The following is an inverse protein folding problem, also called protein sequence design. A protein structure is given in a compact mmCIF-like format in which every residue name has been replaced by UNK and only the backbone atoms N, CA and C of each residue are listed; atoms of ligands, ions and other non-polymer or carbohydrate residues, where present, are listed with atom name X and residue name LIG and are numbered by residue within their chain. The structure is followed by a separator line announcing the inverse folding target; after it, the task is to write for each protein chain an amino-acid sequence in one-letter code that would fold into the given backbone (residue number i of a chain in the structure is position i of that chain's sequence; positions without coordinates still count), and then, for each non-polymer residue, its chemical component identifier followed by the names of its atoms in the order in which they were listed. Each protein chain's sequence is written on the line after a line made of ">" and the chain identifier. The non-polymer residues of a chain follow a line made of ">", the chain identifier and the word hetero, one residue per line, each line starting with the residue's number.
data_IF_492801655535
#
_entry.id   IF_492801655535
#
_cell.length_a   1.000
_cell.length_b   1.000
_cell.length_c   1.000
_cell.angle_alpha   90.00
_cell.angle_beta   90.00
_cell.angle_gamma   90.00
#
_symmetry.space_group_name_H-M   'P 1'
#
loop_
_entity.id
_entity.type
_entity.pdbx_description
1 polymer ?
#
# COMPACT_ATOMS: atom_id res chain seq x y z
N UNK A 1 -7.92 10.02 -12.73
CA UNK A 1 -6.52 9.84 -12.09
C UNK A 1 -5.88 8.96 -11.58
N UNK A 2 -5.27 8.08 -11.54
CA UNK A 2 -5.05 6.74 -10.52
C UNK A 2 -3.74 6.87 -10.08
N UNK A 3 -3.75 7.15 -9.08
CA UNK A 3 -3.23 7.81 -7.77
C UNK A 3 -2.84 6.51 -6.94
N UNK A 4 -1.50 6.53 -6.51
CA UNK A 4 -1.55 5.60 -5.36
C UNK A 4 -1.13 6.45 -4.24
N UNK A 5 -1.68 6.26 -2.87
CA UNK A 5 -1.17 6.91 -1.93
C UNK A 5 -0.55 5.43 -1.31
N UNK A 6 0.87 6.34 -0.42
CA UNK A 6 1.51 4.78 0.80
C UNK A 6 1.34 5.81 2.19
N UNK A 7 1.19 5.08 2.52
CA UNK A 7 1.00 5.63 3.98
C UNK A 7 1.59 4.28 5.13
N UNK A 8 1.86 4.53 6.35
CA UNK A 8 2.12 3.87 7.38
C UNK A 8 0.80 4.04 8.43
N UNK A 9 -0.17 4.99 8.53
CA UNK A 9 -0.95 5.58 9.33
C UNK A 9 -2.22 4.97 8.78
N UNK A 10 -2.82 3.86 9.84
CA UNK A 10 -4.28 2.78 9.80
C UNK A 10 -5.39 4.31 10.17
N UNK A 11 -5.12 5.17 10.45
CA UNK A 11 -5.95 6.71 10.69
C UNK A 11 -6.54 7.07 9.16
N UNK A 12 -5.29 7.10 8.39
CA UNK A 12 -5.41 7.40 6.73
C UNK A 12 -6.21 6.39 6.02
N UNK A 13 -6.22 4.91 6.43
CA UNK A 13 -7.13 4.39 6.28
C UNK A 13 -8.35 4.40 6.13
N UNK A 14 -9.20 4.83 7.28
CA UNK A 14 -10.34 5.11 7.74
C UNK A 14 -11.11 6.25 6.92
N UNK A 15 -10.57 7.34 6.91
CA UNK A 15 -10.95 8.26 5.61
C UNK A 15 -10.73 7.83 4.24
N UNK A 16 -9.89 7.07 3.98
CA UNK A 16 -10.05 6.14 2.89
C UNK A 16 -11.60 5.31 1.79
N UNK A 17 -11.57 4.77 3.36
CA UNK A 17 -12.68 3.70 2.95
C UNK A 17 -14.14 4.61 3.28
N UNK A 18 -13.91 5.57 3.60
CA UNK A 18 -15.40 6.56 3.82
C UNK A 18 -15.37 7.17 2.97
N UNK A 19 -14.41 8.42 2.20
CA UNK A 19 -14.61 8.93 1.73
C UNK A 19 -14.79 8.57 -0.02
N UNK A 20 -13.91 6.71 -0.56
CA UNK A 20 -13.86 5.98 -1.23
C UNK A 20 -13.54 6.83 -2.44
N UNK A 21 -12.73 8.23 -2.16
CA UNK A 21 -11.79 8.29 -3.26
C UNK A 21 -11.50 7.65 -4.00
N UNK A 22 -11.13 8.07 -5.59
CA UNK A 22 -10.70 7.53 -7.19
C UNK A 22 -9.46 7.42 -6.67
N UNK A 23 -9.02 6.73 -5.80
CA UNK A 23 -6.86 6.67 -5.97
C UNK A 23 -7.05 5.39 -4.73
N UNK A 24 -5.89 4.76 -4.96
CA UNK A 24 -5.20 3.84 -4.47
C UNK A 24 -4.95 3.78 -3.76
N UNK A 25 -4.75 2.36 -2.47
CA UNK A 25 -3.99 3.14 -0.81
C UNK A 25 -3.21 1.47 -0.54
N UNK A 26 -1.81 2.13 -0.40
CA UNK A 26 -0.93 1.40 -0.08
C UNK A 26 -0.45 1.49 1.56
N UNK A 27 -0.73 0.67 2.35
CA UNK A 27 -0.92 0.59 3.70
C UNK A 27 0.58 -0.30 3.69
N UNK A 28 1.18 0.09 4.69
CA UNK A 28 3.23 -0.24 4.73
C UNK A 28 2.96 -0.53 6.61
N UNK A 29 2.68 -1.62 6.64
CA UNK A 29 2.98 -2.38 8.21
C UNK A 29 4.04 -3.21 8.72
N UNK A 30 5.41 -3.17 8.17
CA UNK A 30 6.83 -3.32 8.17
C UNK A 30 6.50 -3.27 9.77
N UNK A 31 6.50 -2.14 10.27
CA UNK A 31 7.24 -2.12 11.83
C UNK A 31 8.29 -1.06 11.38
N UNK A 32 9.61 -1.42 12.36
CA UNK A 32 10.28 -0.41 12.37
C UNK A 32 11.30 -0.56 11.66
N UNK A 33 11.75 0.18 10.26
CA UNK A 33 12.38 -0.71 9.41
C UNK A 33 12.97 1.00 8.63
N UNK A 34 14.40 0.63 8.13
CA UNK A 34 15.26 2.15 7.91
C UNK A 34 14.46 2.31 6.33
N UNK A 35 15.29 3.28 6.04
CA UNK A 35 14.35 3.96 4.62
C UNK A 35 14.47 2.89 3.55
N UNK A 36 16.37 2.36 3.77
CA UNK A 36 17.15 1.63 2.69
C UNK A 36 16.51 0.47 2.50
N UNK A 37 15.81 0.40 3.67
CA UNK A 37 14.71 -1.48 3.37
C UNK A 37 13.92 -1.39 3.11
N UNK A 38 13.37 -0.30 3.48
CA UNK A 38 12.07 0.16 3.02
C UNK A 38 11.52 0.10 1.34
N UNK A 39 12.82 0.70 0.80
CA UNK A 39 12.91 1.11 -0.53
C UNK A 39 13.29 -0.20 -1.41
N UNK A 40 14.05 -1.07 -0.73
CA UNK A 40 14.31 -1.85 -1.33
C UNK A 40 13.05 -3.17 -1.38
N UNK A 41 12.41 -2.97 0.06
CA UNK A 41 10.86 -3.83 -0.39
C UNK A 41 10.07 -3.31 -0.87
N UNK A 42 9.75 -2.27 -0.95
CA UNK A 42 9.13 -1.66 -2.21
C UNK A 42 9.17 -1.82 -3.88
N UNK A 43 10.65 -2.10 -4.22
CA UNK A 43 10.90 -1.92 -5.27
C UNK A 43 11.27 -3.71 -5.36
N UNK A 44 11.28 -4.24 -4.62
CA UNK A 44 11.24 -6.12 -5.39
C UNK A 44 9.94 -7.03 -4.88
N UNK A 45 8.44 -5.35 -4.75
CA UNK A 45 7.49 -5.71 -4.94
C UNK A 45 6.88 -5.21 -5.85
N UNK A 46 7.24 -4.20 -6.53
CA UNK A 46 6.59 -3.43 -6.88
C UNK A 46 5.72 -4.05 -8.52
N UNK A 47 6.55 -4.76 -9.12
CA UNK A 47 5.61 -5.77 -10.12
C UNK A 47 4.25 -5.69 -9.31
N UNK A 48 4.42 -6.87 -8.29
CA UNK A 48 3.31 -7.37 -8.00
C UNK A 48 2.30 -6.38 -7.49
N UNK A 49 2.98 -5.29 -6.76
CA UNK A 49 1.62 -4.19 -6.54
C UNK A 49 0.91 -3.46 -7.64
N UNK A 50 1.97 -2.98 -8.84
CA UNK A 50 1.43 -2.58 -9.57
C UNK A 50 0.19 -3.58 -10.26
N UNK A 51 0.49 -4.52 -10.46
CA UNK A 51 -0.28 -5.37 -11.44
C UNK A 51 -1.66 -5.96 -10.18
N UNK A 52 -1.77 -5.69 -9.09
CA UNK A 52 -2.66 -5.99 -8.05
C UNK A 52 -3.41 -4.77 -8.24
N UNK A 53 -3.12 -3.63 -8.05
CA UNK A 53 -3.51 -1.75 -8.47
C UNK A 53 -4.04 -1.86 -9.47
N UNK A 54 -4.20 -2.86 -10.59
CA UNK A 54 -5.18 -2.77 -11.98
C UNK A 54 -6.56 -3.29 -11.16
N UNK A 55 -6.87 -4.00 -10.21
CA UNK A 55 -8.26 -4.77 -10.27
C UNK A 55 -8.77 -4.17 -8.28
N UNK A 56 -7.63 -3.48 -7.86
CA UNK A 56 -7.77 -3.59 -5.78
C UNK A 56 -7.46 -1.77 -5.80
N UNK A 57 -7.55 -2.12 -4.95
CA UNK A 57 -7.71 -0.21 -4.32
C UNK A 57 -7.07 -0.19 -2.94
N UNK A 58 -7.49 -1.24 -2.04
CA UNK A 58 -7.01 -1.09 -1.10
C UNK A 58 -5.75 -2.01 -0.56
N UNK A 59 -3.79 -2.25 -0.67
CA UNK A 59 -3.00 -2.95 -0.09
C UNK A 59 -2.39 -3.06 0.45
N UNK A 60 -2.16 -3.71 1.32
CA UNK A 60 -1.11 -4.08 2.60
C UNK A 60 0.16 -4.94 1.93
N UNK A 61 1.34 -4.04 2.58
CA UNK A 61 2.94 -4.53 2.20
C UNK A 61 2.99 -4.63 4.03
N UNK A 62 3.46 -5.99 4.34
CA UNK A 62 4.26 -6.15 4.88
C UNK A 62 5.19 -6.78 4.86
N UNK A 63 6.28 -6.84 6.08
CA UNK A 63 8.24 -7.25 5.61
C UNK A 63 8.03 -8.93 4.67
N UNK A 64 6.76 -9.63 4.89
CA UNK A 64 6.85 -10.77 4.68
C UNK A 64 5.45 -11.26 3.36
N UNK A 65 4.62 -10.53 3.30
CA UNK A 65 3.48 -10.57 2.43
C UNK A 65 3.08 -9.37 1.37
N UNK A 66 2.07 -9.43 0.97
CA UNK A 66 1.44 -8.30 0.10
C UNK A 66 -0.44 -9.03 0.60
N UNK A 67 -0.95 -8.22 1.48
CA UNK A 67 -2.34 -8.47 1.56
C UNK A 67 -3.06 -7.57 0.87
N UNK A 68 -4.14 -8.53 0.05
CA UNK A 68 -5.25 -7.37 -0.64
C UNK A 68 -6.32 -7.45 -0.13
N UNK A 69 -6.75 -5.94 0.32
CA UNK A 69 -8.04 -5.53 1.61
C UNK A 69 -9.27 -5.18 0.62
N UNK A 70 -9.20 -4.54 -0.84
CA UNK A 70 -10.45 -4.35 -1.47
C UNK A 70 -10.02 -4.53 -2.73
#
# INVERSE_FOLDING_TARGET
>A
QNRIVITKDTDFLDSFLISQEPYKLLLVTTGNITNVELEALFQNNLPQIKALFTQHSLIEMSRNSIIVHQ
#
